data_IF_357902068153
#
_entry.id   IF_357902068153
#
_cell.length_a   1.000
_cell.length_b   1.000
_cell.length_c   1.000
_cell.angle_alpha   90.00
_cell.angle_beta   90.00
_cell.angle_gamma   90.00
#
_symmetry.space_group_name_H-M   'P 1'
#
loop_
_entity.id
_entity.type
_entity.pdbx_description
1 polymer ?
#
# COMPACT_ATOMS: atom_id res chain seq x y z
N UNK A 1 -7.94 -11.88 -5.81
CA UNK A 1 -6.84 -10.59 -6.40
C UNK A 1 -7.62 -9.35 -7.08
N UNK A 2 -6.93 -8.34 -7.03
CA UNK A 2 -7.68 -7.07 -7.62
C UNK A 2 -6.25 -6.37 -8.90
N UNK A 3 -7.20 -5.82 -9.20
CA UNK A 3 -6.68 -5.45 -10.87
C UNK A 3 -6.34 -4.15 -10.76
N UNK A 4 -5.29 -3.73 -10.72
CA UNK A 4 -4.82 -1.98 -10.33
C UNK A 4 -3.66 -1.81 -11.59
N UNK A 5 -3.50 -0.18 -11.62
CA UNK A 5 -2.66 0.53 -12.60
C UNK A 5 -1.69 0.95 -11.71
N UNK A 6 -0.30 1.05 -11.97
CA UNK A 6 0.57 2.30 -10.78
C UNK A 6 0.10 3.73 -11.89
N UNK A 7 0.14 5.00 -10.87
CA UNK A 7 -0.35 5.82 -11.57
C UNK A 7 1.03 6.23 -11.90
N UNK A 8 2.08 6.34 -11.45
CA UNK A 8 3.66 6.83 -11.55
C UNK A 8 4.46 6.18 -12.91
N UNK A 9 3.84 5.08 -13.20
CA UNK A 9 4.59 3.99 -14.39
C UNK A 9 3.82 4.07 -15.34
N UNK A 10 3.22 4.64 -16.34
CA UNK A 10 2.41 4.46 -17.52
C UNK A 10 1.42 3.82 -17.68
N UNK A 11 0.64 3.23 -16.47
CA UNK A 11 -0.50 2.23 -16.22
C UNK A 11 0.18 1.09 -16.82
N UNK A 12 1.53 0.66 -15.70
CA UNK A 12 1.98 -0.31 -15.39
C UNK A 12 0.56 -1.30 -15.03
N UNK A 13 0.07 -2.39 -15.61
CA UNK A 13 -0.61 -3.16 -14.59
C UNK A 13 -0.16 -4.26 -13.84
N UNK A 14 -0.78 -4.01 -12.44
CA UNK A 14 -0.15 -5.05 -11.43
C UNK A 14 -1.60 -5.70 -10.71
N UNK A 15 -1.64 -6.56 -10.67
CA UNK A 15 -2.25 -7.94 -9.75
C UNK A 15 -2.05 -7.82 -8.20
N UNK A 16 -2.83 -6.97 -7.12
CA UNK A 16 -2.78 -7.11 -5.95
C UNK A 16 -3.68 -8.13 -5.15
N UNK A 17 -3.22 -8.91 -4.21
CA UNK A 17 -3.20 -9.83 -3.67
C UNK A 17 -4.87 -9.25 -2.59
N UNK A 18 -5.66 -9.86 -2.27
CA UNK A 18 -7.27 -9.08 -2.10
C UNK A 18 -7.18 -8.81 0.01
N UNK A 19 -5.71 -9.24 0.53
CA UNK A 19 -6.05 -9.39 2.08
C UNK A 19 -4.64 -8.05 2.13
N UNK A 20 -5.17 -7.05 2.63
CA UNK A 20 -4.22 -5.87 3.32
C UNK A 20 -3.40 -6.84 4.45
N UNK A 21 -1.92 -6.52 4.94
CA UNK A 21 -1.07 -6.90 5.42
C UNK A 21 0.19 -5.74 5.83
N UNK A 22 0.51 -5.94 7.24
CA UNK A 22 1.15 -5.34 7.43
C UNK A 22 2.62 -5.46 7.23
N UNK A 23 3.76 -4.44 6.73
CA UNK A 23 4.83 -4.32 5.42
C UNK A 23 4.41 -4.80 4.24
N UNK A 24 3.44 -4.82 3.62
CA UNK A 24 2.85 -4.56 2.40
C UNK A 24 3.43 -3.31 1.69
N UNK A 25 3.01 -3.16 0.19
CA UNK A 25 4.13 -2.36 -0.30
C UNK A 25 2.83 -1.10 -1.70
N UNK A 26 1.67 -1.55 -1.04
CA UNK A 26 0.74 -1.02 -2.03
C UNK A 26 -0.38 -0.19 -1.53
N UNK A 27 -1.23 0.64 -2.55
CA UNK A 27 -2.24 1.00 -1.86
C UNK A 27 -2.97 1.53 -3.23
N UNK A 28 -4.49 1.49 -3.26
CA UNK A 28 -5.45 1.73 -4.13
C UNK A 28 -6.48 2.42 -3.85
N UNK A 29 -6.75 3.26 -5.11
CA UNK A 29 -8.29 3.79 -4.86
C UNK A 29 -8.99 3.86 -6.40
N UNK A 30 -10.48 4.16 -6.44
CA UNK A 30 -11.20 4.28 -7.34
C UNK A 30 -11.05 5.71 -7.82
N UNK A 31 -10.08 6.36 -9.13
CA UNK A 31 -9.98 7.86 -9.63
C UNK A 31 -11.48 7.94 -9.67
N UNK A 32 -11.57 9.11 -9.64
CA UNK A 32 -13.35 9.93 -8.94
C UNK A 32 -13.35 10.36 -10.60
N UNK A 33 -12.51 10.66 -11.41
CA UNK A 33 -12.73 11.77 -12.26
C UNK A 33 -12.44 11.31 -14.05
N UNK A 34 -13.06 9.69 -14.50
CA UNK A 34 -12.99 9.49 -15.67
C UNK A 34 -14.37 9.03 -16.03
N UNK A 35 -14.63 9.30 -17.02
CA UNK A 35 -15.73 9.15 -17.60
C UNK A 35 -15.43 7.89 -18.59
N UNK A 36 -15.51 6.44 -18.03
CA UNK A 36 -15.59 5.09 -18.37
C UNK A 36 -14.30 4.39 -18.29
N UNK A 37 -13.76 3.63 -18.34
CA UNK A 37 -14.07 2.49 -17.17
C UNK A 37 -13.75 2.66 -16.10
N UNK A 38 -14.22 2.04 -14.72
CA UNK A 38 -13.32 1.92 -13.86
C UNK A 38 -12.11 1.39 -13.23
N UNK A 39 -10.97 2.14 -14.15
CA UNK A 39 -9.93 1.89 -13.72
C UNK A 39 -9.21 2.37 -12.52
N UNK A 40 -9.01 1.14 -11.55
CA UNK A 40 -8.64 1.54 -10.30
C UNK A 40 -7.05 1.43 -10.25
N UNK A 41 -6.33 2.66 -9.52
CA UNK A 41 -4.97 3.14 -9.65
C UNK A 41 -4.52 2.74 -7.89
N UNK A 42 -3.11 2.45 -8.29
CA UNK A 42 -2.62 2.13 -7.61
C UNK A 42 -1.11 2.99 -7.37
N UNK A 43 -0.50 2.99 -5.96
CA UNK A 43 0.50 3.85 -5.62
C UNK A 43 1.81 3.24 -5.08
N UNK A 44 2.49 3.16 -4.99
CA UNK A 44 3.68 2.40 -3.51
C UNK A 44 3.37 3.17 -2.14
N UNK A 45 3.29 2.42 -1.16
CA UNK A 45 3.37 3.08 -0.07
C UNK A 45 4.75 4.05 0.26
N UNK A 46 4.39 5.29 0.46
CA UNK A 46 4.68 6.27 1.01
C UNK A 46 6.18 6.19 2.01
N UNK A 47 7.05 7.15 2.51
CA UNK A 47 8.24 6.90 3.93
C UNK A 47 7.46 7.25 4.54
N UNK A 48 6.80 8.14 4.89
CA UNK A 48 5.82 8.53 5.76
C UNK A 48 4.60 9.01 5.10
N UNK A 49 3.72 9.24 6.03
CA UNK A 49 2.13 9.93 6.16
C UNK A 49 2.21 10.83 6.76
N UNK A 50 1.51 11.95 6.43
CA UNK A 50 0.80 12.94 7.44
C UNK A 50 -0.24 12.65 8.40
N UNK A 51 -0.23 13.62 9.27
CA UNK A 51 -0.90 13.62 10.35
C UNK A 51 -2.35 13.41 9.80
N UNK A 52 -3.41 12.66 10.98
CA UNK A 52 -4.47 13.12 10.62
C UNK A 52 -5.02 14.40 11.05
N UNK A 53 -6.36 14.90 10.21
CA UNK A 53 -6.53 16.25 10.09
C UNK A 53 -6.99 16.59 11.82
N UNK A 54 -7.36 15.60 12.97
CA UNK A 54 -7.88 15.42 13.87
C UNK A 54 -7.51 14.82 15.00
N UNK A 55 -5.82 14.88 14.88
CA UNK A 55 -4.72 14.88 15.92
C UNK A 55 -4.94 15.91 16.89
N UNK A 56 -4.58 15.47 17.86
CA UNK A 56 -4.39 16.73 18.87
C UNK A 56 -3.47 17.65 18.93
N UNK A 57 -3.23 18.56 19.47
CA UNK A 57 -1.47 19.37 19.68
C UNK A 57 -0.60 18.97 19.88
N UNK A 58 -1.03 17.97 20.88
CA UNK A 58 -0.08 17.47 21.84
C UNK A 58 0.59 16.08 20.91
N UNK A 59 -0.27 15.36 20.56
CA UNK A 59 -0.41 14.05 19.89
C UNK A 59 0.59 14.65 18.43
N UNK A 60 0.27 15.62 17.77
CA UNK A 60 0.87 16.57 16.55
C UNK A 60 2.40 16.45 17.16
N UNK A 61 2.74 16.74 17.84
CA UNK A 61 4.20 17.01 18.84
C UNK A 61 4.91 15.61 18.50
N UNK A 62 4.18 14.65 19.16
CA UNK A 62 5.06 13.39 18.80
C UNK A 62 4.62 12.72 17.47
N UNK A 63 3.97 12.95 16.46
CA UNK A 63 3.69 12.07 15.48
C UNK A 63 5.13 11.49 14.65
N UNK A 64 5.23 10.30 14.41
CA UNK A 64 5.95 10.44 13.50
C UNK A 64 5.47 9.08 12.19
N UNK A 65 5.22 10.01 11.92
CA UNK A 65 4.57 9.48 9.93
C UNK A 65 5.48 8.20 9.57
N UNK A 66 6.85 8.20 10.04
CA UNK A 66 7.40 7.03 9.56
C UNK A 66 6.90 5.76 10.04
N UNK A 67 7.16 5.75 11.34
CA UNK A 67 6.54 4.85 12.16
C UNK A 67 4.59 4.04 12.20
N UNK A 68 3.86 5.35 11.70
CA UNK A 68 2.54 5.46 11.01
C UNK A 68 2.99 4.47 9.50
N UNK A 69 3.39 4.94 8.97
CA UNK A 69 3.43 4.15 7.75
C UNK A 69 3.65 2.76 7.66
N UNK A 70 4.86 2.55 8.59
CA UNK A 70 5.22 1.33 8.81
C UNK A 70 4.38 0.24 9.42
N UNK A 71 3.14 0.77 10.11
CA UNK A 71 2.50 -0.32 11.06
C UNK A 71 1.14 -0.30 10.45
N UNK A 72 0.86 0.80 9.73
CA UNK A 72 -0.41 0.81 8.66
C UNK A 72 -0.50 -0.93 7.41
N UNK A 73 -1.84 -1.25 7.53
CA UNK A 73 -1.95 -2.38 6.44
C UNK A 73 -1.66 -1.89 4.78
N UNK A 74 -0.97 -2.48 4.26
CA UNK A 74 -1.15 -1.83 2.75
C UNK A 74 -1.03 -3.66 1.75
N UNK A 75 -1.17 -3.32 0.88
CA UNK A 75 -1.27 -4.59 -0.58
C UNK A 75 -0.46 -4.87 -1.01
N UNK A 76 0.11 -6.37 -1.22
CA UNK A 76 0.95 -6.63 -1.91
C UNK A 76 0.59 -6.98 -3.29
N UNK A 77 2.07 -7.37 -4.23
CA UNK A 77 1.51 -8.16 -5.57
C UNK A 77 1.22 -8.98 -5.35
N UNK A 78 -0.19 -9.71 -5.97
CA UNK A 78 -0.34 -11.19 -5.96
C UNK A 78 0.90 -12.14 -6.78
N UNK A 79 0.85 -13.53 -5.57
CA UNK A 79 2.02 -14.55 -5.87
C UNK A 79 1.18 -16.13 -5.93
N UNK A 80 0.81 -16.48 -6.81
CA UNK A 80 0.23 -17.71 -6.92
C UNK A 80 0.67 -18.72 -5.85
N UNK A 81 -0.97 -19.34 -5.19
CA UNK A 81 -0.17 -20.50 -4.00
C UNK A 81 0.12 -20.01 -2.34
N UNK A 82 0.53 -18.13 -2.77
CA UNK A 82 0.54 -17.36 -1.46
C UNK A 82 -0.03 -16.72 -1.29
N UNK A 83 -0.16 -16.42 0.45
CA UNK A 83 -0.78 -15.35 0.88
C UNK A 83 -0.66 -14.16 0.89
N UNK A 84 -0.72 -13.22 1.38
CA UNK A 84 -0.26 -11.79 1.61
C UNK A 84 0.97 -11.90 2.76
N UNK A 85 0.72 -12.48 3.44
CA UNK A 85 1.67 -12.77 4.87
C UNK A 85 2.72 -13.65 4.56
N UNK A 86 2.78 -14.25 3.94
CA UNK A 86 3.71 -15.46 3.40
C UNK A 86 4.69 -14.92 2.54
N UNK A 87 3.84 -13.83 1.60
CA UNK A 87 4.90 -12.78 0.84
C UNK A 87 5.37 -12.01 1.21
N UNK A 88 5.27 -11.37 2.66
CA UNK A 88 6.15 -10.33 3.17
C UNK A 88 6.78 -11.07 3.91
N UNK A 89 6.36 -12.08 4.58
CA UNK A 89 7.78 -13.08 5.05
C UNK A 89 8.68 -13.56 4.42
N UNK A 90 8.52 -13.65 3.55
CA UNK A 90 9.51 -14.66 2.33
C UNK A 90 10.43 -12.88 2.02
N UNK A 91 9.90 -11.76 1.31
CA UNK A 91 10.75 -10.92 1.15
C UNK A 91 11.36 -10.58 2.88
N UNK A 92 11.34 -10.42 4.05
CA UNK A 92 11.91 -10.36 5.00
C UNK A 92 13.70 -11.09 5.13
N UNK A 93 12.75 -12.44 4.70
CA UNK A 93 13.86 -13.14 4.82
C UNK A 93 15.25 -12.79 3.52
N UNK A 94 14.81 -12.49 2.20
CA UNK A 94 15.66 -12.45 1.18
C UNK A 94 16.79 -11.27 1.46
N UNK A 95 16.05 -10.24 2.29
CA UNK A 95 16.83 -8.95 2.93
C UNK A 95 17.87 -9.25 4.36
N UNK A 96 17.77 -10.55 4.68
CA UNK A 96 18.76 -10.54 5.68
C UNK A 96 20.28 -11.73 5.72
N UNK A 97 19.96 -12.04 4.33
CA UNK A 97 20.47 -13.40 3.68
C UNK A 97 21.24 -12.24 2.78
#
# INVERSE_FOLDING_TARGET
MIKVYLFDRGCLHIDLDPEAVIGGDYTYWNPTYERDPQIWRATYRPIKVAAPLNISNQDLKEWDGRKAANSRRWYVEHMCGLTAAQIVAGRRRRRSA
#
